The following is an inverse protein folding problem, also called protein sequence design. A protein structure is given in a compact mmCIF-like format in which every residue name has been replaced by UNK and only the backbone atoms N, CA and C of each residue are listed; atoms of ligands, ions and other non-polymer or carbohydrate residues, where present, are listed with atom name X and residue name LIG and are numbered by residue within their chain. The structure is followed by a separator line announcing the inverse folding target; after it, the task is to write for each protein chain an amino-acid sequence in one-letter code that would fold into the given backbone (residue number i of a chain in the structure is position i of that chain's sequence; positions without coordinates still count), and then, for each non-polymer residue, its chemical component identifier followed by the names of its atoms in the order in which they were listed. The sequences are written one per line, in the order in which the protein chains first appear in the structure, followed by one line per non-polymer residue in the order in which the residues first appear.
data_IF_660745869172
#
_entry.id   IF_660745869172
#
_cell.length_a   1.000
_cell.length_b   1.000
_cell.length_c   1.000
_cell.angle_alpha   90.00
_cell.angle_beta   90.00
_cell.angle_gamma   90.00
#
_symmetry.space_group_name_H-M   'P 1'
#
loop_
_entity.id
_entity.type
_entity.pdbx_description
1 polymer ?
#
# COMPACT_ATOMS: atom_id res chain seq x y z
N UNK A 1 -4.79 -3.77 6.37
CA UNK A 1 -5.50 -4.10 5.33
C UNK A 1 -7.50 -3.51 6.10
N UNK A 2 -7.77 -3.94 6.91
CA UNK A 2 -9.12 -3.58 7.47
C UNK A 2 -9.89 -1.87 6.80
N UNK A 3 -8.61 -1.41 7.27
CA UNK A 3 -9.18 -0.10 6.73
C UNK A 3 -9.06 0.49 4.83
N UNK A 4 -8.22 0.14 4.58
CA UNK A 4 -8.11 0.07 2.98
C UNK A 4 -9.46 -0.61 2.01
N UNK A 5 -9.60 -1.73 2.70
CA UNK A 5 -10.77 -2.67 2.25
C UNK A 5 -12.26 -1.73 2.34
N UNK A 6 -12.48 -1.27 3.68
CA UNK A 6 -13.73 0.00 4.34
C UNK A 6 -13.54 1.09 3.64
N UNK A 7 -12.62 1.76 2.90
CA UNK A 7 -12.18 2.66 2.16
C UNK A 7 -12.92 2.70 0.47
N UNK A 8 -12.58 1.18 0.38
CA UNK A 8 -12.74 0.00 -0.89
C UNK A 8 -14.35 0.19 -1.20
N UNK A 9 -14.91 -0.34 -0.23
CA UNK A 9 -15.93 -0.54 -0.03
C UNK A 9 -17.17 0.78 0.39
N UNK A 10 -16.60 1.39 0.63
CA UNK A 10 -16.94 3.25 0.70
C UNK A 10 -17.07 3.61 -0.78
N UNK A 11 -15.98 3.55 -1.36
CA UNK A 11 -15.94 3.85 -2.74
C UNK A 11 -17.18 3.77 -3.88
N UNK A 12 -17.04 2.09 -3.58
CA UNK A 12 -18.40 1.32 -4.22
C UNK A 12 -19.51 1.92 -3.99
N UNK A 13 -19.68 2.12 -2.71
CA UNK A 13 -21.29 2.54 -2.44
C UNK A 13 -21.95 3.83 -3.03
N UNK A 14 -20.55 5.06 -3.21
CA UNK A 14 -21.05 5.66 -4.10
C UNK A 14 -21.03 5.82 -5.73
N UNK A 15 -20.78 4.49 -6.43
CA UNK A 15 -20.21 4.56 -7.44
C UNK A 15 -18.93 4.73 -8.13
N UNK A 16 -18.15 5.02 -7.22
CA UNK A 16 -16.76 5.21 -7.70
C UNK A 16 -16.03 3.83 -7.26
N UNK A 17 -14.67 3.85 -7.89
CA UNK A 17 -13.41 3.00 -7.16
C UNK A 17 -12.55 3.72 -7.27
N UNK A 18 -11.79 4.02 -5.78
CA UNK A 18 -10.25 4.17 -5.47
C UNK A 18 -9.17 3.22 -5.61
N UNK A 19 -8.03 3.21 -5.85
CA UNK A 19 -6.75 2.37 -5.39
C UNK A 19 -6.25 2.28 -4.43
N UNK A 20 -5.49 2.03 -3.43
CA UNK A 20 -5.02 2.22 -2.14
C UNK A 20 -3.44 1.57 -2.04
N UNK A 21 -2.55 2.35 -1.69
CA UNK A 21 -1.24 1.96 -1.27
C UNK A 21 -0.92 2.31 -0.01
N UNK A 22 -0.61 0.95 0.74
CA UNK A 22 -0.21 1.73 2.44
C UNK A 22 1.04 0.26 2.45
N UNK A 23 1.85 1.30 3.03
CA UNK A 23 3.30 0.92 3.75
C UNK A 23 3.81 0.98 5.05
N UNK A 24 3.71 0.09 5.70
CA UNK A 24 4.26 -0.31 6.78
C UNK A 24 6.04 0.34 7.03
N UNK A 25 6.66 0.88 7.89
CA UNK A 25 7.95 0.90 8.12
C UNK A 25 8.40 0.93 9.12
N UNK A 26 8.91 0.79 9.92
CA UNK A 26 9.83 0.75 11.10
C UNK A 26 11.06 2.01 11.16
N UNK A 27 10.83 2.92 11.99
CA UNK A 27 11.41 3.89 12.20
C UNK A 27 12.52 4.66 10.46
N UNK A 28 11.59 5.20 9.90
CA UNK A 28 12.06 5.80 8.52
C UNK A 28 11.46 6.86 8.24
N UNK A 29 11.89 7.89 7.92
CA UNK A 29 12.18 9.36 6.97
C UNK A 29 10.61 9.43 6.57
N UNK A 30 9.43 10.82 6.59
CA UNK A 30 8.17 10.68 6.06
C UNK A 30 8.66 10.58 4.72
N UNK A 31 9.47 10.93 3.90
CA UNK A 31 9.50 10.89 2.63
C UNK A 31 9.62 9.73 1.75
N UNK A 32 10.48 8.64 2.44
CA UNK A 32 10.81 6.91 2.71
C UNK A 32 9.03 6.36 2.52
N UNK A 33 8.65 6.79 3.55
CA UNK A 33 6.99 6.23 3.93
C UNK A 33 6.19 6.69 2.67
N UNK A 34 6.59 7.90 2.57
CA UNK A 34 5.29 8.78 1.07
C UNK A 34 5.66 7.60 0.19
N UNK A 35 6.75 7.51 -0.54
CA UNK A 35 7.09 7.28 -1.66
C UNK A 35 6.65 5.36 -1.85
N UNK A 36 7.23 4.49 -0.83
CA UNK A 36 6.86 3.30 -0.61
C UNK A 36 5.31 3.17 -1.09
N UNK A 37 4.22 4.06 -0.17
CA UNK A 37 2.59 3.72 -0.22
C UNK A 37 2.51 4.20 -1.69
N UNK A 38 3.03 5.56 -2.38
CA UNK A 38 2.78 5.88 -3.60
C UNK A 38 3.61 4.83 -4.44
N UNK A 39 4.35 3.82 -4.69
CA UNK A 39 4.49 2.70 -5.53
C UNK A 39 3.85 1.86 -5.31
N UNK A 40 3.46 1.21 -4.09
CA UNK A 40 2.29 0.65 -4.15
C UNK A 40 0.90 0.57 -4.54
N UNK A 41 0.57 2.17 -4.56
CA UNK A 41 -0.74 2.77 -5.15
C UNK A 41 -0.52 2.80 -6.47
N UNK A 42 0.65 2.59 -7.39
CA UNK A 42 0.51 2.61 -8.72
C UNK A 42 0.84 1.04 -9.13
N UNK A 43 1.55 0.16 -7.89
CA UNK A 43 1.30 -0.93 -8.83
C UNK A 43 -0.19 -1.20 -8.67
N UNK A 44 -0.77 -1.16 -7.30
CA UNK A 44 -2.14 -1.19 -7.65
C UNK A 44 -3.05 -0.68 -8.82
N UNK A 45 -2.86 0.35 -9.04
CA UNK A 45 -3.19 0.77 -10.52
C UNK A 45 -2.86 0.46 -11.58
N UNK A 46 -1.68 -0.48 -11.50
CA UNK A 46 -1.17 -0.94 -13.16
C UNK A 46 -1.80 -2.46 -12.84
N UNK A 47 -1.92 -2.86 -11.87
CA UNK A 47 -2.74 -4.34 -11.80
C UNK A 47 -4.35 -4.45 -11.93
N UNK A 48 -4.86 -3.46 -12.44
CA UNK A 48 -5.61 -3.50 -13.18
C UNK A 48 -7.27 -2.63 -12.19
N UNK A 49 -6.49 -1.36 -11.13
CA UNK A 49 -7.37 -0.41 -10.08
C UNK A 49 -7.76 -1.02 -9.20
N UNK A 50 -9.34 -0.11 -8.37
CA UNK A 50 -9.88 -1.02 -8.10
C UNK A 50 -9.47 -1.79 -6.48
N UNK A 51 -8.47 -1.51 -5.91
CA UNK A 51 -7.73 -2.73 -5.24
C UNK A 51 -7.04 -2.01 -3.96
N UNK A 52 -5.95 -2.54 -3.28
CA UNK A 52 -5.42 -2.09 -2.12
C UNK A 52 -3.85 -3.56 -2.11
N UNK A 53 -3.05 -2.13 -2.36
CA UNK A 53 -1.74 -3.01 -1.97
C UNK A 53 -1.13 -2.79 -0.61
N UNK A 54 -0.17 -3.18 0.05
CA UNK A 54 -0.19 -3.37 1.31
C UNK A 54 1.53 -4.34 1.20
N UNK A 55 2.58 -3.36 1.85
CA UNK A 55 3.94 -4.02 2.18
C UNK A 55 3.70 -3.49 3.53
N UNK A 56 4.27 -4.68 4.47
CA UNK A 56 5.44 -4.50 6.02
C UNK A 56 6.99 -4.64 5.21
N UNK A 57 7.57 -2.95 4.78
CA UNK A 57 9.04 -2.74 5.22
C UNK A 57 9.64 -3.07 6.03
N UNK A 58 9.25 -3.69 6.86
CA UNK A 58 10.18 -4.17 8.06
C UNK A 58 11.76 -4.29 7.86
N UNK A 59 12.82 -3.58 7.88
CA UNK A 59 14.22 -3.62 7.70
C UNK A 59 14.02 -5.14 7.07
N UNK A 60 14.63 -5.45 5.52
CA UNK A 60 15.54 -6.53 5.15
C UNK A 60 16.60 -6.48 5.71
N UNK A 61 16.68 -7.25 6.72
CA UNK A 61 17.69 -7.59 7.86
C UNK A 61 18.16 -8.91 8.08
N UNK A 62 17.10 -9.71 7.58
CA UNK A 62 17.43 -10.86 7.60
C UNK A 62 18.67 -11.24 6.41
N UNK A 63 20.03 -11.12 6.90
CA UNK A 63 21.00 -12.07 6.53
C UNK A 63 20.98 -12.72 5.37
N UNK A 64 22.15 -12.16 4.49
CA UNK A 64 22.66 -13.20 3.47
C UNK A 64 23.12 -14.38 4.18
N UNK A 65 22.55 -15.51 3.87
CA UNK A 65 23.37 -17.15 4.10
C UNK A 65 22.39 -18.02 3.50
N UNK A 66 23.17 -18.41 2.69
CA UNK A 66 23.52 -19.65 2.38
C UNK A 66 24.61 -19.42 1.32
#
# INVERSE_FOLDING_TARGET
TAIAERLLGAAHRVRTTISVGVALLDHHDPHTIRSAADQLLYEAKSAGRDQARMADLKKRGDTVSA
#
